data_IF_473611276195
#
_entry.id   IF_473611276195
#
_cell.length_a   1.000
_cell.length_b   1.000
_cell.length_c   1.000
_cell.angle_alpha   90.00
_cell.angle_beta   90.00
_cell.angle_gamma   90.00
#
_symmetry.space_group_name_H-M   'P 1'
#
loop_
_entity.id
_entity.type
_entity.pdbx_description
1 polymer ?
#
# COMPACT_ATOMS: atom_id res chain seq x y z
N UNK A 1 7.59 -12.87 -16.06
CA UNK A 1 6.26 -13.33 -14.95
C UNK A 1 5.93 -11.62 -14.99
N UNK A 2 4.65 -11.54 -15.45
CA UNK A 2 3.67 -10.19 -14.93
C UNK A 2 2.88 -10.14 -13.73
N UNK A 3 2.96 -8.84 -13.15
CA UNK A 3 1.94 -8.99 -12.05
C UNK A 3 0.55 -9.11 -12.02
N UNK A 4 -0.25 -10.02 -11.00
CA UNK A 4 -1.83 -9.92 -11.44
C UNK A 4 -2.22 -8.60 -11.13
N UNK A 5 -1.61 -7.86 -10.09
CA UNK A 5 -2.32 -6.18 -9.51
C UNK A 5 -1.87 -5.15 -10.35
N UNK A 6 -2.48 -4.42 -10.56
CA UNK A 6 -1.98 -3.71 -11.58
C UNK A 6 -3.03 -2.27 -11.36
N UNK A 7 -2.77 -0.78 -11.47
CA UNK A 7 -3.51 0.22 -11.09
C UNK A 7 -4.22 0.38 -12.00
N UNK A 8 -5.28 -0.16 -12.19
CA UNK A 8 -6.26 -0.16 -12.98
C UNK A 8 -7.65 -0.25 -11.93
N UNK A 9 -8.90 0.29 -12.84
CA UNK A 9 -10.03 0.90 -12.60
C UNK A 9 -10.53 0.06 -11.02
N UNK A 10 -10.82 -1.63 -11.34
CA UNK A 10 -11.04 -2.46 -10.98
C UNK A 10 -10.39 -2.60 -9.07
N UNK A 11 -8.92 -2.79 -9.80
CA UNK A 11 -8.20 -3.25 -8.49
C UNK A 11 -7.81 -1.52 -7.29
N UNK A 12 -7.93 -0.48 -7.94
CA UNK A 12 -7.31 0.67 -7.22
C UNK A 12 -8.95 0.56 -6.77
N UNK A 13 -10.16 0.90 -6.74
CA UNK A 13 -11.36 1.02 -6.35
C UNK A 13 -11.60 -0.01 -5.08
N UNK A 14 -11.06 -1.82 -5.85
CA UNK A 14 -11.58 -2.51 -4.78
C UNK A 14 -11.01 -2.69 -3.05
N UNK A 15 -9.54 -2.43 -3.36
CA UNK A 15 -8.28 -2.12 -2.66
C UNK A 15 -8.39 -0.96 -1.74
N UNK A 16 -8.25 0.25 -2.63
CA UNK A 16 -8.37 1.62 -1.93
C UNK A 16 -9.88 2.13 -1.57
N UNK A 17 -11.02 1.83 -2.38
CA UNK A 17 -12.13 2.55 -2.31
C UNK A 17 -12.18 3.47 -3.10
N UNK A 18 -11.10 4.36 -3.94
CA UNK A 18 -10.73 6.06 -4.32
C UNK A 18 -11.46 5.44 -5.67
N UNK A 19 -12.63 5.95 -6.27
CA UNK A 19 -12.72 6.34 -7.69
C UNK A 19 -11.04 6.39 -7.99
N UNK A 20 -10.98 6.03 -9.58
CA UNK A 20 -9.64 6.28 -10.26
C UNK A 20 -9.16 7.48 -10.40
N UNK A 21 -9.56 8.95 -10.32
CA UNK A 21 -10.06 10.24 -10.84
C UNK A 21 -8.95 10.87 -9.24
N UNK A 22 -9.61 9.77 -8.04
CA UNK A 22 -8.95 10.68 -6.88
C UNK A 22 -7.67 9.59 -6.81
N UNK A 23 -7.31 8.17 -6.82
CA UNK A 23 -6.04 7.73 -7.16
C UNK A 23 -5.04 8.68 -8.12
N UNK A 24 -5.61 8.80 -9.20
CA UNK A 24 -4.42 10.01 -10.07
C UNK A 24 -4.09 10.67 -9.39
N UNK A 25 -4.89 11.71 -8.74
CA UNK A 25 -4.61 13.37 -7.69
C UNK A 25 -3.34 12.60 -6.64
N UNK A 26 -3.71 11.27 -5.67
CA UNK A 26 -3.07 10.82 -5.17
C UNK A 26 -1.48 10.51 -5.51
N UNK A 27 -1.52 10.24 -6.77
CA UNK A 27 -0.21 9.31 -7.11
C UNK A 27 0.37 10.46 -7.78
N UNK A 28 -0.62 11.76 -7.88
CA UNK A 28 0.47 13.17 -8.09
C UNK A 28 0.94 13.54 -7.56
N UNK A 29 0.08 13.65 -5.81
CA UNK A 29 0.91 13.86 -4.48
C UNK A 29 2.35 13.25 -4.38
N UNK A 30 2.02 12.09 -4.96
CA UNK A 30 3.09 11.02 -4.25
C UNK A 30 4.40 11.34 -5.03
N UNK A 31 4.10 11.69 -6.66
CA UNK A 31 5.28 11.93 -7.74
C UNK A 31 5.99 13.30 -7.26
N UNK A 32 5.06 14.32 -6.66
CA UNK A 32 5.20 15.73 -6.21
C UNK A 32 6.02 15.15 -4.85
N UNK A 33 6.02 14.76 -3.90
CA UNK A 33 6.71 14.02 -2.96
C UNK A 33 8.28 13.79 -2.82
N UNK A 34 8.23 13.54 -4.37
CA UNK A 34 9.62 12.69 -4.60
C UNK A 34 9.61 11.35 -4.53
N UNK A 35 8.53 10.32 -4.72
CA UNK A 35 8.16 8.75 -4.60
C UNK A 35 8.75 8.58 -5.76
N UNK A 36 9.33 9.26 -6.94
CA UNK A 36 10.01 8.84 -8.24
C UNK A 36 11.21 8.06 -7.57
N UNK A 37 12.12 8.26 -6.66
CA UNK A 37 13.82 8.36 -6.74
C UNK A 37 13.95 9.87 -6.31
N UNK A 38 15.32 9.91 -6.32
CA UNK A 38 16.09 11.38 -6.26
C UNK A 38 16.73 11.23 -7.36
N UNK A 39 15.98 11.06 -8.55
CA UNK A 39 16.04 10.71 -9.57
C UNK A 39 17.23 10.52 -10.26
N UNK A 40 18.17 10.19 -9.50
CA UNK A 40 19.16 9.49 -10.18
C UNK A 40 19.58 7.55 -9.65
N UNK A 41 20.27 6.89 -10.96
CA UNK A 41 20.10 5.55 -10.47
C UNK A 41 18.95 4.43 -11.82
N UNK A 42 19.48 3.04 -11.63
CA UNK A 42 18.49 1.89 -12.02
C UNK A 42 16.93 2.92 -11.84
N UNK A 43 15.98 2.33 -13.02
CA UNK A 43 14.71 2.96 -12.84
C UNK A 43 14.35 1.80 -11.74
N UNK A 44 13.45 2.17 -11.39
CA UNK A 44 12.37 0.89 -10.78
C UNK A 44 11.53 0.08 -11.56
N UNK A 45 11.39 -1.24 -11.00
CA UNK A 45 10.35 -2.11 -12.53
C UNK A 45 9.41 -2.12 -12.51
N UNK A 46 8.62 -1.17 -11.44
CA UNK A 46 7.31 -0.68 -11.20
C UNK A 46 7.24 0.51 -11.72
N UNK A 47 5.79 0.89 -12.23
CA UNK A 47 5.77 2.43 -12.53
C UNK A 47 4.50 2.94 -10.98
N UNK A 48 5.04 4.08 -10.62
CA UNK A 48 4.57 5.22 -9.91
C UNK A 48 3.18 4.23 -9.16
N UNK A 49 1.92 4.41 -10.20
CA UNK A 49 0.71 4.50 -10.23
C UNK A 49 0.81 2.69 -8.94
N UNK A 50 1.58 1.97 -9.80
CA UNK A 50 1.60 0.23 -9.01
C UNK A 50 2.43 0.24 -7.70
N UNK A 51 3.38 1.28 -7.31
CA UNK A 51 4.31 1.13 -6.43
C UNK A 51 2.85 2.03 -5.02
N UNK A 52 1.88 2.84 -5.57
CA UNK A 52 1.37 2.94 -5.01
C UNK A 52 0.46 2.53 -3.93
N UNK A 53 -0.23 1.48 -5.42
CA UNK A 53 -1.29 0.11 -5.22
C UNK A 53 -0.31 -0.50 -4.23
N UNK A 54 -0.04 -1.03 -4.58
CA UNK A 54 1.08 -1.91 -3.58
C UNK A 54 1.15 -1.04 -2.19
N UNK A 55 2.01 -0.07 -1.65
CA UNK A 55 1.47 0.67 -0.67
C UNK A 55 0.07 0.11 0.46
N UNK A 56 -0.96 0.87 -0.76
CA UNK A 56 -2.12 0.68 -0.16
C UNK A 56 -2.89 -1.10 0.28
N UNK A 57 -2.32 -2.25 -0.84
CA UNK A 57 -3.06 -3.46 -0.52
C UNK A 57 -1.70 -3.95 0.95
N UNK A 58 -0.41 -3.55 0.65
CA UNK A 58 -0.11 -3.53 2.23
C UNK A 58 -0.64 -3.33 3.24
N UNK A 59 -1.06 -1.81 3.63
CA UNK A 59 -1.67 -1.22 4.51
C UNK A 59 -3.35 -1.70 4.78
N UNK A 60 -4.03 -2.72 3.23
CA UNK A 60 -5.02 -3.02 3.96
C UNK A 60 -5.23 -3.78 4.04
N UNK A 61 -4.40 -5.15 3.91
CA UNK A 61 -4.04 -6.77 3.77
C UNK A 61 -3.24 -7.10 5.25
N UNK A 62 -3.29 -8.25 5.12
CA UNK A 62 -2.37 -8.41 6.01
C UNK A 62 -1.57 -9.64 5.46
N UNK A 63 -1.13 -9.31 4.06
CA UNK A 63 -0.34 -10.19 3.36
C UNK A 63 1.39 -9.38 3.71
N UNK A 64 2.30 -10.86 3.48
CA UNK A 64 3.58 -10.63 4.19
C UNK A 64 4.43 -10.54 2.89
N UNK A 65 5.61 -9.58 2.62
CA UNK A 65 6.29 -9.42 1.38
C UNK A 65 6.36 -10.61 0.14
N UNK A 66 6.06 -11.87 0.83
CA UNK A 66 6.65 -13.18 -0.20
C UNK A 66 4.97 -13.18 -0.84
N UNK A 67 4.19 -13.07 -0.24
CA UNK A 67 2.97 -13.15 -0.66
C UNK A 67 2.69 -11.70 -1.69
N UNK A 68 3.08 -10.78 -1.49
CA UNK A 68 2.75 -9.41 -2.48
C UNK A 68 3.44 -9.07 -3.62
N UNK A 69 4.81 -9.87 -3.04
CA UNK A 69 5.77 -10.41 -4.37
C UNK A 69 5.19 -10.36 -5.98
N UNK A 70 5.14 -11.95 -5.64
CA UNK A 70 4.34 -12.46 -7.11
C UNK A 70 3.02 -12.10 -7.36
N UNK A 71 2.37 -11.14 -6.46
CA UNK A 71 0.96 -10.26 -7.12
C UNK A 71 1.43 -8.92 -7.78
N UNK A 72 2.59 -8.65 -7.87
CA UNK A 72 3.30 -7.30 -8.50
C UNK A 72 4.20 -7.59 -9.34
N UNK A 73 4.47 -9.01 -9.91
CA UNK A 73 5.31 -9.54 -10.25
C UNK A 73 6.85 -9.01 -10.22
N UNK A 74 7.53 -9.09 -9.08
CA UNK A 74 8.42 -8.09 -8.54
C UNK A 74 8.95 -9.75 -7.17
N UNK A 75 10.31 -8.78 -6.90
CA UNK A 75 11.34 -9.43 -5.73
C UNK A 75 10.98 -9.06 -4.40
N UNK A 76 11.01 -9.71 -3.36
CA UNK A 76 10.12 -9.39 -2.20
C UNK A 76 11.21 -8.19 -1.54
N UNK A 77 12.22 -8.10 -1.65
CA UNK A 77 13.31 -7.21 -1.37
C UNK A 77 12.45 -5.75 -2.57
N UNK A 78 12.12 -5.53 -3.56
CA UNK A 78 11.40 -4.50 -4.42
C UNK A 78 10.33 -4.37 -3.66
N UNK A 79 9.15 -5.21 -3.06
CA UNK A 79 8.39 -5.12 -2.20
C UNK A 79 8.76 -3.92 -0.64
N UNK A 80 9.56 -4.51 -0.31
CA UNK A 80 10.00 -3.71 1.27
C UNK A 80 10.92 -2.72 0.51
N UNK A 81 11.83 -2.31 -0.14
CA UNK A 81 12.34 -0.98 -0.65
C UNK A 81 11.38 -0.23 -0.97
N UNK A 82 10.19 -0.44 -2.08
CA UNK A 82 9.33 0.47 -2.40
C UNK A 82 8.23 0.68 -0.88
N UNK A 83 7.73 -0.20 -0.11
CA UNK A 83 6.94 0.12 1.11
C UNK A 83 8.04 1.39 1.95
N UNK A 84 9.12 1.20 2.53
CA UNK A 84 10.30 1.48 3.20
C UNK A 84 10.01 3.41 2.72
N UNK A 85 9.89 3.23 1.20
CA UNK A 85 10.20 4.32 0.70
C UNK A 85 9.27 5.58 0.48
N UNK A 86 7.81 4.85 0.41
CA UNK A 86 6.39 5.42 -0.25
C UNK A 86 5.48 5.63 1.27
N UNK A 87 5.72 4.74 2.41
CA UNK A 87 5.08 4.87 3.40
C UNK A 87 5.10 5.98 4.15
N UNK A 88 6.39 6.74 4.17
CA UNK A 88 6.54 7.49 4.89
C UNK A 88 5.79 9.55 4.44
N UNK A 89 5.18 9.04 3.61
CA UNK A 89 4.87 10.04 2.50
C UNK A 89 3.22 10.40 3.54
N UNK A 90 3.43 11.82 3.36
CA UNK A 90 2.00 11.98 4.69
C UNK A 90 0.66 11.37 3.35
N UNK A 91 0.62 11.37 2.14
CA UNK A 91 -0.76 11.22 1.83
C UNK A 91 -1.04 9.40 1.73
N UNK A 92 -0.24 9.02 1.83
CA UNK A 92 -0.44 7.00 2.32
C UNK A 92 -0.07 7.14 3.79
N UNK A 93 0.18 8.11 4.84
CA UNK A 93 -0.13 7.89 6.24
C UNK A 93 -1.49 7.12 6.67
N UNK A 94 -1.50 5.84 7.23
CA UNK A 94 -2.93 6.00 7.64
C UNK A 94 -3.92 6.52 8.47
N UNK A 95 -5.24 6.51 8.02
CA UNK A 95 -6.05 7.92 8.27
C UNK A 95 -6.34 7.81 9.82
N UNK A 96 -6.11 8.75 10.52
CA UNK A 96 -6.12 8.78 11.94
C UNK A 96 -7.10 7.39 12.61
N UNK A 97 -6.91 7.40 13.74
CA UNK A 97 -7.72 5.84 14.19
C UNK A 97 -8.97 6.07 14.79
N UNK A 98 -9.93 5.05 14.08
CA UNK A 98 -11.08 5.40 14.54
C UNK A 98 -11.55 5.66 16.32
N UNK A 99 -12.08 7.37 16.52
CA UNK A 99 -12.44 7.48 17.90
C UNK A 99 -13.14 5.60 18.20
N UNK A 100 -12.54 5.61 20.20
CA UNK A 100 -13.05 4.54 20.82
C UNK A 100 -14.56 4.72 20.68
N UNK A 101 -15.43 4.35 19.69
CA UNK A 101 -16.55 3.97 19.93
C UNK A 101 -17.39 3.27 19.28
N UNK A 102 -16.33 2.16 18.46
CA UNK A 102 -17.45 1.48 17.69
C UNK A 102 -17.03 -0.33 17.34
N UNK A 103 -17.15 -1.37 18.47
CA UNK A 103 -16.92 -2.16 18.27
C UNK A 103 -16.90 -2.85 17.02
N UNK A 104 -16.66 -2.23 15.74
CA UNK A 104 -15.70 -3.47 14.32
C UNK A 104 -14.96 -4.03 14.74
N UNK A 105 -15.28 -5.13 14.33
CA UNK A 105 -14.25 -6.32 14.35
C UNK A 105 -13.93 -6.39 12.43
N UNK A 106 -12.63 -6.10 12.56
CA UNK A 106 -12.56 -6.30 10.83
C UNK A 106 -11.92 -7.96 10.42
N UNK A 107 -13.06 -8.32 9.81
CA UNK A 107 -12.48 -9.84 9.27
C UNK A 107 -11.84 -9.38 7.92
N UNK A 108 -10.52 -10.11 7.73
CA UNK A 108 -9.59 -10.13 5.97
C UNK A 108 -9.25 -11.51 6.17
N UNK A 109 -10.15 -12.01 4.71
CA UNK A 109 -9.82 -13.19 4.92
C UNK A 109 -10.44 -14.75 5.57
N UNK A 110 -11.92 -14.32 5.80
CA UNK A 110 -12.11 -15.41 7.05
C UNK A 110 -11.20 -15.55 8.16
N UNK A 111 -10.34 -14.72 9.06
CA UNK A 111 -9.25 -14.53 9.67
C UNK A 111 -10.02 -13.26 10.89
N UNK A 112 -10.53 -13.57 11.46
CA UNK A 112 -10.50 -13.11 12.82
C UNK A 112 -9.03 -12.36 13.08
N UNK A 113 -8.34 -11.10 12.79
CA UNK A 113 -6.96 -10.52 12.75
C UNK A 113 -6.92 -9.85 14.54
N UNK A 114 -6.45 -10.32 15.18
CA UNK A 114 -6.25 -9.12 16.71
C UNK A 114 -5.60 -8.33 15.86
N UNK A 115 -5.86 -6.83 15.12
CA UNK A 115 -5.03 -5.22 15.21
C UNK A 115 -3.87 -5.63 16.69
N UNK A 116 -2.82 -6.09 15.99
CA UNK A 116 -1.48 -5.80 16.78
C UNK A 116 -1.60 -5.02 17.92
N UNK A 117 -2.54 -4.57 19.27
CA UNK A 117 -2.11 -4.19 20.04
C UNK A 117 -1.09 -4.72 20.92
N UNK A 118 0.02 -3.88 20.65
CA UNK A 118 1.03 -4.24 21.96
C UNK A 118 0.93 -2.99 22.62
N UNK A 119 0.07 -3.43 23.96
CA UNK A 119 0.84 -2.98 24.84
C UNK A 119 1.91 -3.57 25.32
N UNK A 120 3.12 -2.80 25.27
CA UNK A 120 4.30 -3.11 26.00
C UNK A 120 5.20 -1.73 26.02
N UNK A 121 5.11 -1.00 27.56
CA UNK A 121 4.86 -1.39 28.67
C UNK A 121 4.09 -0.52 30.21
N UNK A 122 4.21 -0.71 31.11
CA UNK A 122 4.20 0.29 32.24
C UNK A 122 5.28 1.68 32.46
#
# INVERSE_FOLDING_TARGET
MGGVLRAEPVWVETITGLRMDRFAKLVKVVKERGGNGPGGGRPWCLPLSDRVLLVAVYCRTNLTMRQLAPLFGISPATVCRVIRRLRPLPALERAPRPVVDTERLWGVDGTLIPVRDRKAGA
#
